data_IF_470420025099
#
_entry.id   IF_470420025099
#
_cell.length_a   1.000
_cell.length_b   1.000
_cell.length_c   1.000
_cell.angle_alpha   90.00
_cell.angle_beta   90.00
_cell.angle_gamma   90.00
#
_symmetry.space_group_name_H-M   'P 1'
#
loop_
_entity.id
_entity.type
_entity.pdbx_description
1 polymer ?
#
# COMPACT_ATOMS: atom_id res chain seq x y z
N UNK A 1 -6.10 -29.65 7.18
CA UNK A 1 -7.50 -30.01 7.76
C UNK A 1 -6.81 -30.63 9.02
N UNK A 2 -5.89 -29.69 10.08
CA UNK A 2 -5.72 -29.54 11.59
C UNK A 2 -6.57 -30.62 12.22
N UNK A 3 -5.90 -32.08 12.56
CA UNK A 3 -6.79 -33.07 13.35
C UNK A 3 -6.62 -32.24 15.15
N UNK A 4 -7.71 -31.90 15.37
CA UNK A 4 -7.57 -31.56 17.11
C UNK A 4 -6.60 -33.29 17.67
N UNK A 5 -5.74 -32.61 18.97
CA UNK A 5 -5.14 -34.08 18.99
C UNK A 5 -6.34 -34.50 20.15
N UNK A 6 -6.06 -36.12 19.89
CA UNK A 6 -6.83 -36.83 20.89
C UNK A 6 -7.06 -37.05 22.34
N UNK A 7 -8.03 -36.36 23.02
CA UNK A 7 -7.52 -35.73 24.30
C UNK A 7 -8.22 -34.46 24.79
N UNK A 8 -8.67 -34.17 23.77
CA UNK A 8 -8.64 -32.27 23.97
C UNK A 8 -10.42 -32.66 24.18
N UNK A 9 -10.82 -33.08 25.46
CA UNK A 9 -12.34 -32.65 25.52
C UNK A 9 -12.66 -31.36 25.39
N UNK A 10 -13.37 -30.66 24.28
CA UNK A 10 -14.12 -29.83 24.45
C UNK A 10 -15.56 -29.96 25.38
N UNK A 11 -15.52 -29.94 26.71
CA UNK A 11 -16.59 -30.18 27.55
C UNK A 11 -17.36 -29.26 27.58
N UNK A 12 -16.77 -27.78 27.17
CA UNK A 12 -17.71 -26.43 27.37
C UNK A 12 -18.29 -25.80 26.98
N UNK A 13 -18.73 -26.82 25.63
CA UNK A 13 -19.99 -25.91 24.69
C UNK A 13 -19.04 -24.37 24.20
N UNK A 14 -18.13 -24.44 24.08
CA UNK A 14 -17.13 -23.05 23.75
C UNK A 14 -17.62 -23.12 21.99
N UNK A 15 -18.08 -22.43 21.23
CA UNK A 15 -18.74 -22.16 20.16
C UNK A 15 -17.92 -21.60 19.89
N UNK A 16 -16.61 -22.12 18.54
CA UNK A 16 -16.04 -21.64 17.65
C UNK A 16 -16.73 -20.57 16.79
N UNK A 17 -16.27 -18.88 17.31
CA UNK A 17 -16.86 -17.73 16.37
C UNK A 17 -15.27 -18.10 15.20
N UNK A 18 -16.57 -18.17 14.05
CA UNK A 18 -15.65 -18.01 12.70
C UNK A 18 -16.07 -16.20 12.26
N UNK A 19 -15.12 -15.61 12.37
CA UNK A 19 -15.54 -14.12 11.77
C UNK A 19 -15.76 -14.62 10.24
N UNK A 20 -16.75 -13.89 9.57
CA UNK A 20 -17.16 -14.03 7.78
C UNK A 20 -17.26 -12.69 7.08
N UNK A 21 -17.43 -11.65 8.36
CA UNK A 21 -17.14 -10.13 8.45
C UNK A 21 -16.53 -9.30 7.67
N UNK A 22 -16.59 -9.22 6.14
CA UNK A 22 -15.64 -8.31 5.37
C UNK A 22 -15.55 -6.89 6.02
N UNK A 23 -14.24 -6.60 6.00
CA UNK A 23 -14.15 -5.04 6.45
C UNK A 23 -14.43 -3.88 5.27
N UNK A 24 -14.82 -2.89 5.61
CA UNK A 24 -15.68 -1.93 5.16
C UNK A 24 -14.54 -0.52 5.46
N UNK A 25 -13.25 -0.88 3.92
CA UNK A 25 -12.14 -0.11 4.23
C UNK A 25 -12.43 0.64 3.02
N UNK A 26 -11.92 1.71 3.05
CA UNK A 26 -12.01 3.16 1.69
C UNK A 26 -10.91 3.45 1.14
N UNK A 27 -10.67 3.73 0.31
CA UNK A 27 -9.56 4.42 -0.27
C UNK A 27 -9.29 5.85 -1.44
N UNK A 28 -9.57 6.88 -0.43
CA UNK A 28 -9.81 7.97 -1.34
C UNK A 28 -8.58 9.05 -1.98
N UNK A 29 -7.51 8.78 -1.49
CA UNK A 29 -6.47 9.42 -2.10
C UNK A 29 -5.18 8.50 -1.88
N UNK A 30 -3.82 8.44 -2.54
CA UNK A 30 -2.77 8.78 -2.21
C UNK A 30 -1.83 9.73 -2.25
N UNK A 31 -0.96 9.60 -2.02
CA UNK A 31 0.57 10.37 -1.80
C UNK A 31 1.66 9.46 -2.01
N UNK A 32 2.76 9.71 -2.53
CA UNK A 32 4.10 9.46 -2.68
C UNK A 32 5.32 9.91 -2.16
N UNK A 33 6.08 9.82 -1.54
CA UNK A 33 7.31 10.38 -1.45
C UNK A 33 8.22 9.74 -2.23
N UNK A 34 9.62 10.23 -2.92
CA UNK A 34 10.74 9.39 -3.84
C UNK A 34 11.59 9.26 -3.40
N UNK A 35 12.20 10.38 -2.12
CA UNK A 35 13.11 10.24 -1.13
C UNK A 35 12.90 9.20 -0.54
N UNK A 36 11.86 8.93 0.67
CA UNK A 36 11.85 7.83 1.34
C UNK A 36 11.13 6.78 0.79
N UNK A 37 10.61 6.43 -0.07
CA UNK A 37 9.69 5.51 -0.33
C UNK A 37 8.66 4.97 0.21
N UNK A 38 7.83 5.93 0.51
CA UNK A 38 6.57 6.29 1.37
C UNK A 38 5.43 6.66 0.03
N UNK A 39 4.33 5.37 0.21
CA UNK A 39 3.60 5.65 -0.05
C UNK A 39 2.25 5.41 0.73
N UNK A 40 1.30 7.36 1.33
CA UNK A 40 0.65 7.42 1.79
C UNK A 40 -0.60 7.13 1.18
N UNK A 41 -1.33 6.40 2.11
CA UNK A 41 -2.97 6.36 1.59
C UNK A 41 -3.74 6.86 2.76
N UNK A 42 -4.97 7.36 1.97
CA UNK A 42 -6.26 7.89 3.16
C UNK A 42 -7.14 7.48 2.80
N UNK A 43 -8.17 7.27 3.94
CA UNK A 43 -9.20 6.78 3.46
C UNK A 43 -10.20 7.06 4.60
N UNK A 44 -10.90 5.79 4.68
CA UNK A 44 -11.66 5.35 6.09
C UNK A 44 -11.09 3.34 6.42
N UNK A 45 -11.48 3.37 7.69
CA UNK A 45 -11.54 2.20 8.08
C UNK A 45 -10.21 1.04 7.53
N UNK A 46 -9.20 2.12 7.57
CA UNK A 46 -8.10 1.97 6.75
C UNK A 46 -6.79 0.81 7.86
N UNK A 47 -7.42 0.70 9.30
CA UNK A 47 -7.07 -0.10 10.27
C UNK A 47 -7.57 -1.04 10.53
N UNK A 48 -7.96 -1.55 9.47
CA UNK A 48 -9.33 -3.05 9.67
C UNK A 48 -8.80 -4.11 10.23
N UNK A 49 -7.29 -3.79 10.34
CA UNK A 49 -6.60 -5.01 10.80
C UNK A 49 -6.66 -5.94 12.41
N UNK A 50 -8.04 -5.53 13.04
CA UNK A 50 -8.41 -5.38 14.74
C UNK A 50 -7.27 -6.24 15.13
N UNK A 51 -6.11 -5.10 15.46
CA UNK A 51 -5.05 -5.13 16.16
C UNK A 51 -5.16 -4.07 16.93
N UNK A 52 -4.59 -4.21 18.44
CA UNK A 52 -4.89 -3.93 19.08
C UNK A 52 -3.83 -2.83 19.78
N UNK A 53 -2.90 -2.60 18.67
CA UNK A 53 -1.40 -1.40 18.72
C UNK A 53 -1.41 -1.06 17.01
N UNK A 54 -2.16 -0.77 15.92
CA UNK A 54 -1.93 -0.69 14.69
C UNK A 54 -0.70 0.05 14.13
N UNK A 55 -0.14 1.11 14.99
CA UNK A 55 1.09 1.27 14.98
C UNK A 55 2.61 0.66 15.06
N UNK A 56 2.08 -0.05 15.57
CA UNK A 56 3.93 -1.05 16.13
C UNK A 56 3.58 -2.14 14.79
N UNK A 57 2.94 -2.43 14.76
CA UNK A 57 2.79 -4.06 13.89
C UNK A 57 2.92 -3.72 12.07
N UNK A 58 3.87 -4.13 11.97
CA UNK A 58 3.95 -4.61 9.99
C UNK A 58 2.73 -4.92 9.76
N UNK A 59 1.81 -4.64 8.87
CA UNK A 59 0.43 -5.08 8.62
C UNK A 59 1.02 -5.59 6.72
N UNK A 60 1.94 -5.82 6.26
CA UNK A 60 2.15 -6.05 4.73
C UNK A 60 1.59 -7.41 4.62
N UNK A 61 1.64 -8.15 5.47
CA UNK A 61 1.22 -9.77 4.82
C UNK A 61 -0.17 -10.02 4.72
N UNK A 62 -0.99 -9.23 5.79
CA UNK A 62 -2.37 -9.26 5.27
C UNK A 62 -3.12 -8.58 4.59
N UNK A 63 -2.02 -7.65 3.73
CA UNK A 63 -2.92 -7.13 2.35
C UNK A 63 -2.74 -7.80 0.79
N UNK A 64 -3.23 -7.77 0.17
CA UNK A 64 -3.30 -8.78 -1.52
C UNK A 64 -2.43 -7.41 -2.28
N UNK A 65 -1.13 -7.89 -2.81
CA UNK A 65 -0.46 -6.31 -3.19
C UNK A 65 -0.49 -7.58 -4.58
N UNK A 66 -1.11 -8.18 -4.76
CA UNK A 66 -1.51 -8.33 -6.56
C UNK A 66 -2.99 -7.38 -7.15
N UNK A 67 -3.19 -7.08 -5.95
CA UNK A 67 -4.79 -5.87 -6.53
C UNK A 67 -3.68 -4.40 -6.22
N UNK A 68 -2.95 -4.15 -6.19
CA UNK A 68 -1.82 -2.76 -5.87
C UNK A 68 -1.33 -2.49 -6.95
N UNK A 69 -1.70 -1.45 -7.79
CA UNK A 69 -1.05 -1.36 -9.22
C UNK A 69 -0.55 0.41 -9.11
N UNK A 70 0.81 0.58 -9.89
CA UNK A 70 1.32 1.85 -10.31
C UNK A 70 1.43 2.14 -11.33
N UNK A 71 -0.12 2.69 -11.68
CA UNK A 71 -0.03 3.07 -13.37
C UNK A 71 0.87 4.32 -13.77
N UNK A 72 2.01 4.06 -14.50
CA UNK A 72 2.84 5.48 -14.21
C UNK A 72 2.79 6.40 -15.40
N UNK A 73 1.81 6.06 -16.55
CA UNK A 73 1.00 7.17 -17.45
C UNK A 73 -0.01 7.61 -17.07
N UNK A 74 -0.88 6.69 -16.41
CA UNK A 74 -2.72 7.45 -16.06
C UNK A 74 -3.40 6.55 -17.01
N UNK A 75 -2.77 5.57 -18.16
CA UNK A 75 -3.28 5.72 -19.50
C UNK A 75 -4.84 4.66 -19.44
N UNK A 76 -5.06 3.91 -18.19
CA UNK A 76 -5.22 2.52 -17.85
C UNK A 76 -4.97 1.53 -18.49
N UNK A 77 -3.67 1.31 -19.01
CA UNK A 77 -3.17 0.30 -19.31
C UNK A 77 -2.15 -0.23 -18.95
N UNK A 78 -2.51 -1.58 -19.08
CA UNK A 78 -1.32 -2.35 -18.00
C UNK A 78 0.19 -2.71 -18.60
N UNK A 79 0.27 -2.16 -19.20
CA UNK A 79 1.52 -2.58 -20.45
C UNK A 79 2.63 -1.88 -19.83
N UNK A 80 2.93 -0.46 -18.89
CA UNK A 80 4.39 0.38 -18.46
C UNK A 80 3.71 0.14 -16.55
N UNK A 81 3.04 -1.15 -16.24
CA UNK A 81 2.77 -0.33 -14.79
C UNK A 81 3.76 -1.57 -13.91
N UNK A 82 3.59 -1.13 -12.43
CA UNK A 82 4.15 -1.77 -12.06
C UNK A 82 2.82 -2.40 -10.94
N UNK A 83 3.04 -3.71 -10.71
CA UNK A 83 2.03 -4.42 -9.73
C UNK A 83 3.19 -4.57 -9.00
N UNK A 84 2.79 -3.95 -7.55
CA UNK A 84 3.67 -4.32 -5.90
C UNK A 84 3.24 -5.78 -5.89
N UNK A 85 4.67 -6.46 -5.57
CA UNK A 85 4.42 -8.04 -4.47
C UNK A 85 4.93 -7.82 -2.99
N UNK A 86 4.89 -8.77 -2.13
CA UNK A 86 5.13 -8.66 -0.77
C UNK A 86 6.66 -8.23 -0.69
N UNK A 87 7.77 -8.97 -1.72
CA UNK A 87 8.54 -8.66 -1.70
C UNK A 87 9.15 -7.26 -2.13
N UNK A 88 8.48 -6.64 -2.52
CA UNK A 88 8.56 -5.03 -2.44
C UNK A 88 8.68 -4.14 -1.44
N UNK A 89 7.79 -4.76 -0.62
CA UNK A 89 7.24 -3.98 0.82
C UNK A 89 8.25 -4.25 1.70
N UNK A 90 8.82 -3.26 2.39
CA UNK A 90 9.61 -3.25 3.87
C UNK A 90 8.27 -3.02 5.04
N UNK A 91 7.56 -2.09 4.90
CA UNK A 91 6.55 -2.03 6.13
C UNK A 91 5.58 -1.68 5.92
N UNK A 92 4.00 -1.91 6.53
CA UNK A 92 3.11 -1.19 6.47
C UNK A 92 2.59 -1.02 7.50
N UNK A 93 2.35 0.77 8.70
CA UNK A 93 1.65 0.94 9.21
C UNK A 93 0.29 1.25 9.24
N UNK A 94 -0.72 1.42 9.70
CA UNK A 94 -2.11 1.78 9.77
C UNK A 94 -1.51 2.62 11.34
N UNK A 95 -1.39 4.18 10.89
CA UNK A 95 -1.40 5.37 11.70
C UNK A 95 -2.54 5.70 13.24
N UNK A 96 -3.83 4.91 12.01
CA UNK A 96 -5.45 5.56 12.43
C UNK A 96 -5.61 5.10 11.48
N UNK A 97 -7.33 4.73 11.44
CA UNK A 97 -8.16 4.53 10.45
C UNK A 97 -8.54 5.18 9.42
N UNK A 98 -7.48 6.33 9.53
CA UNK A 98 -8.18 7.35 8.29
C UNK A 98 -6.91 7.15 7.43
N UNK A 99 -5.24 6.81 7.76
CA UNK A 99 -4.30 6.80 7.26
C UNK A 99 -3.20 5.47 6.96
N UNK A 100 -2.94 5.04 6.16
CA UNK A 100 -1.65 3.45 6.11
C UNK A 100 -0.55 4.49 5.47
N UNK A 101 0.53 3.70 5.77
CA UNK A 101 1.24 4.46 5.28
C UNK A 101 1.97 2.71 4.60
N UNK A 102 2.48 2.94 3.35
CA UNK A 102 3.46 1.62 2.63
C UNK A 102 4.80 2.19 2.75
N UNK A 103 5.33 1.28 3.48
CA UNK A 103 6.97 1.97 2.97
C UNK A 103 7.67 1.24 2.03
N UNK A 104 8.21 0.88 0.42
CA UNK A 104 9.53 0.56 -0.03
C UNK A 104 10.22 -0.11 0.41
N UNK A 105 10.80 -1.10 0.20
CA UNK A 105 12.36 -1.84 -0.02
C UNK A 105 12.79 -0.49 -0.85
N UNK A 106 13.88 -0.36 -0.53
CA UNK A 106 15.12 0.57 -1.06
C UNK A 106 15.19 -0.03 -2.56
N UNK A 107 15.43 -1.48 -2.78
CA UNK A 107 15.17 -1.82 -4.17
C UNK A 107 14.02 -1.51 -5.15
N UNK A 108 12.53 -1.84 -4.52
CA UNK A 108 11.59 -1.56 -5.14
C UNK A 108 11.38 0.54 -5.80
N UNK A 109 11.79 0.76 -4.26
CA UNK A 109 11.71 2.24 -4.23
C UNK A 109 12.59 2.85 -5.78
N UNK A 110 13.85 2.51 -5.98
CA UNK A 110 14.49 2.89 -6.64
C UNK A 110 14.30 2.55 -8.30
N UNK A 111 13.95 1.39 -8.09
CA UNK A 111 12.78 0.57 -9.70
C UNK A 111 12.04 1.72 -9.86
N UNK A 112 11.10 1.71 -9.00
CA UNK A 112 9.56 2.52 -8.95
C UNK A 112 10.15 3.88 -9.61
N UNK A 113 11.68 4.92 -8.98
CA UNK A 113 12.00 5.80 -9.61
C UNK A 113 12.58 5.79 -10.64
N UNK A 114 12.84 4.30 -11.06
CA UNK A 114 13.60 4.57 -12.70
C UNK A 114 12.86 4.60 -13.90
N UNK A 115 11.51 4.18 -13.48
CA UNK A 115 10.27 4.01 -14.79
C UNK A 115 10.43 4.83 -15.66
N UNK A 116 10.81 5.09 -17.02
CA UNK A 116 10.15 5.96 -17.81
C UNK A 116 9.08 6.67 -18.12
N UNK A 117 9.04 7.70 -17.50
CA UNK A 117 7.42 8.28 -17.46
C UNK A 117 7.04 8.75 -15.71
N UNK A 118 7.83 7.80 -14.90
CA UNK A 118 7.61 8.29 -13.68
C UNK A 118 7.39 9.82 -13.10
N UNK A 119 6.47 10.11 -12.60
CA UNK A 119 6.18 11.67 -11.80
C UNK A 119 5.89 13.01 -13.20
N UNK A 120 5.30 12.28 -13.96
CA UNK A 120 4.33 12.90 -14.64
C UNK A 120 5.47 13.39 -16.07
N UNK A 121 5.72 12.48 -16.49
CA UNK A 121 6.36 12.56 -17.84
C UNK A 121 5.83 12.13 -18.55
N UNK A 122 4.75 12.63 -19.20
CA UNK A 122 3.29 11.51 -20.38
C UNK A 122 2.49 11.40 -19.85
N UNK A 123 1.72 12.05 -18.39
CA UNK A 123 0.43 12.03 -17.59
C UNK A 123 1.07 11.58 -16.75
N UNK A 124 -0.36 12.00 -15.57
CA UNK A 124 0.32 11.94 -14.11
C UNK A 124 -0.31 10.33 -13.62
N UNK A 125 0.68 10.32 -13.08
CA UNK A 125 0.93 8.53 -12.10
C UNK A 125 -0.35 8.76 -11.66
N UNK A 126 -0.91 7.03 -11.71
CA UNK A 126 -2.40 6.64 -10.49
C UNK A 126 -1.78 5.65 -10.17
N UNK A 127 -2.58 5.35 -8.65
CA UNK A 127 -2.80 4.46 -8.28
C UNK A 127 -4.02 3.48 -8.46
N UNK A 128 -3.92 2.75 -8.85
CA UNK A 128 -4.91 1.49 -9.02
C UNK A 128 -5.25 -0.06 -7.82
N UNK A 129 -6.25 0.42 -7.51
CA UNK A 129 -6.34 -0.29 -6.26
C UNK A 129 -8.08 -1.90 -6.80
N UNK A 130 -8.01 -2.57 -6.61
CA UNK A 130 -8.94 -3.38 -7.07
C UNK A 130 -9.82 -3.96 -5.31
N UNK A 131 -10.61 -4.10 -5.69
CA UNK A 131 -11.76 -4.41 -4.60
C UNK A 131 -10.97 -5.65 -3.70
N UNK A 132 -10.57 -5.96 -2.42
CA UNK A 132 -9.78 -6.81 -2.12
C UNK A 132 -8.47 -6.75 -1.95
N UNK A 133 -8.05 -5.70 -1.81
CA UNK A 133 -6.64 -5.35 -1.32
C UNK A 133 -6.08 -5.35 0.42
N UNK A 134 -7.20 -4.86 0.62
CA UNK A 134 -7.74 -4.79 2.57
C UNK A 134 -8.09 -6.07 2.89
N UNK A 135 -7.84 -6.59 3.65
CA UNK A 135 -7.88 -7.59 4.16
C UNK A 135 -7.92 -7.93 6.09
N UNK A 136 -9.13 -8.40 6.84
CA UNK A 136 -9.23 -8.78 7.93
C UNK A 136 -8.00 -10.20 8.28
N UNK A 137 -7.74 -9.94 9.81
CA UNK A 137 -6.91 -10.92 10.16
C UNK A 137 -7.35 -12.47 9.98
N UNK A 138 -8.54 -12.60 9.84
CA UNK A 138 -9.64 -13.87 9.39
C UNK A 138 -9.08 -13.86 7.78
N UNK A 139 -8.76 -13.06 6.81
CA UNK A 139 -8.88 -13.05 5.65
C UNK A 139 -9.50 -12.37 4.67
N UNK A 140 -11.51 -12.17 5.25
CA UNK A 140 -12.03 -11.71 4.64
C UNK A 140 -11.60 -10.35 4.10
N UNK A 141 -12.17 -10.19 2.68
CA UNK A 141 -12.00 -9.25 1.78
C UNK A 141 -12.46 -7.95 1.52
N UNK A 142 -11.65 -6.93 1.71
CA UNK A 142 -12.91 -5.36 1.73
C UNK A 142 -13.61 -5.55 0.32
N UNK A 143 -14.68 -5.17 -0.13
CA UNK A 143 -15.41 -5.26 -1.44
C UNK A 143 -15.28 -3.62 -1.45
N UNK A 144 -15.06 -2.40 -0.57
CA UNK A 144 -15.12 -1.05 -1.00
C UNK A 144 -13.84 -0.21 -1.30
N UNK A 145 -13.31 -1.13 -1.23
CA UNK A 145 -11.81 -0.14 -0.83
C UNK A 145 -11.01 -0.49 -2.72
N UNK A 146 -11.63 -0.15 -3.17
CA UNK A 146 -11.18 -0.33 -4.96
C UNK A 146 -11.28 1.17 -5.15
N UNK A 147 -10.23 1.30 -5.98
CA UNK A 147 -9.76 3.12 -6.32
C UNK A 147 -9.00 2.98 -7.77
N UNK A 148 -10.08 3.43 -8.87
CA UNK A 148 -9.44 3.51 -9.99
C UNK A 148 -9.02 4.52 -10.42
N UNK A 149 -8.11 5.01 -11.46
CA UNK A 149 -7.35 5.85 -11.79
C UNK A 149 -7.35 6.79 -11.14
N UNK A 150 -6.88 6.50 -10.02
CA UNK A 150 -6.62 7.29 -8.58
C UNK A 150 -5.52 8.41 -8.48
N UNK A 151 -5.39 9.71 -9.19
CA UNK A 151 -4.23 10.75 -9.61
C UNK A 151 -3.32 10.25 -7.77
N UNK A 152 -2.39 10.85 -8.26
CA UNK A 152 -0.76 10.30 -6.93
C UNK A 152 -0.79 11.03 -6.90
N UNK A 153 -0.18 12.03 -5.24
CA UNK A 153 -0.03 13.44 -5.48
C UNK A 153 1.88 12.88 -4.95
N UNK A 154 2.75 13.83 -4.84
CA UNK A 154 4.33 13.98 -4.94
C UNK A 154 4.35 14.46 -3.95
N UNK A 155 4.99 13.88 -2.41
CA UNK A 155 4.95 14.80 -1.43
C UNK A 155 7.15 14.93 -1.57
N UNK A 156 7.09 15.55 -2.23
CA UNK A 156 8.93 15.69 -2.35
C UNK A 156 8.59 17.14 -1.36
N UNK A 157 9.94 17.33 -0.16
CA UNK A 157 10.25 18.29 0.25
C UNK A 157 11.59 18.86 0.11
N UNK A 158 12.32 17.90 -0.88
CA UNK A 158 13.70 18.39 -0.90
C UNK A 158 13.70 19.34 -1.97
N UNK A 159 14.41 20.58 -1.58
CA UNK A 159 14.18 21.75 -2.60
C UNK A 159 15.59 21.10 -3.35
N UNK A 160 16.10 21.56 -4.69
CA UNK A 160 16.77 20.99 -5.71
C UNK A 160 18.21 22.16 -5.35
N UNK A 161 19.21 21.29 -4.71
CA UNK A 161 20.25 21.68 -4.42
C UNK A 161 21.37 22.32 -5.85
N UNK A 162 21.32 23.63 -6.00
CA UNK A 162 22.44 23.88 -7.06
C UNK A 162 23.37 23.36 -6.59
N UNK A 163 24.17 22.90 -7.18
CA UNK A 163 25.90 22.40 -7.30
C UNK A 163 26.38 23.58 -7.83
N UNK A 164 27.25 24.47 -6.48
CA UNK A 164 27.50 25.93 -6.61
C UNK A 164 29.48 25.25 -7.30
N UNK A 165 29.11 24.47 -8.45
CA UNK A 165 30.38 24.41 -9.62
C UNK A 165 30.63 25.20 -10.25
N UNK A 166 31.91 25.60 -9.44
CA UNK A 166 32.58 26.51 -10.72
C UNK A 166 32.27 26.58 -12.04
N UNK A 167 31.54 27.64 -12.83
CA UNK A 167 31.92 27.32 -14.36
C UNK A 167 30.91 28.02 -14.94
N UNK A 168 30.11 28.77 -14.46
CA UNK A 168 29.87 30.33 -15.80
C UNK A 168 30.80 30.83 -15.91
N UNK A 169 31.89 30.59 -17.10
CA UNK A 169 32.40 31.63 -17.71
C UNK A 169 32.05 32.49 -18.65
N UNK A 170 31.23 33.28 -18.14
CA UNK A 170 30.29 34.52 -19.58
C UNK A 170 31.42 34.35 -20.52
N UNK A 171 31.07 34.22 -22.14
CA UNK A 171 32.02 34.48 -23.58
C UNK A 171 31.27 35.33 -23.78
#
# INVERSE_FOLDING_TARGET
STSIPSGENLSDNQAIVIDTTAPTATITSASYNPTSGIITLAGTNLQTLNVSSPSSTNHKSYLDWSKFVWDINGDGSTTTDKTFQLSDIDTVTAANASNMAVTLTTSAKNALNAFTGFGAIGGNDTLDVTAGFIRDIFGNAAATDARANGVISYSDTTAPTVATGTGFTSV
#
